data_IF_072474028327
#
_entry.id   IF_072474028327
#
_cell.length_a   1.000
_cell.length_b   1.000
_cell.length_c   1.000
_cell.angle_alpha   90.00
_cell.angle_beta   90.00
_cell.angle_gamma   90.00
#
_symmetry.space_group_name_H-M   'P 1'
#
loop_
_entity.id
_entity.type
_entity.pdbx_description
1 polymer ?
#
# COMPACT_ATOMS: atom_id res chain seq x y z
N UNK A 1 0.72 -13.70 -1.44
CA UNK A 1 1.86 -14.21 -2.39
C UNK A 1 3.06 -13.39 -1.91
N UNK A 2 4.43 -13.75 -2.16
CA UNK A 2 5.54 -13.23 -1.94
C UNK A 2 5.80 -13.40 -3.99
N UNK A 3 5.42 -12.21 -3.99
CA UNK A 3 5.97 -11.64 -5.63
C UNK A 3 7.20 -10.42 -5.48
N UNK A 4 8.25 -10.51 -5.89
CA UNK A 4 8.81 -9.25 -6.25
C UNK A 4 8.39 -8.30 -7.35
N UNK A 5 8.11 -7.48 -6.93
CA UNK A 5 7.33 -6.56 -7.57
C UNK A 5 8.39 -5.04 -8.09
N UNK A 6 8.56 -4.21 -8.88
CA UNK A 6 9.02 -3.26 -9.56
C UNK A 6 8.52 -1.98 -9.71
N UNK A 7 8.32 -0.88 -8.72
CA UNK A 7 7.68 0.03 -9.28
C UNK A 7 8.32 0.78 -10.08
N UNK A 8 7.71 0.89 -11.55
CA UNK A 8 8.21 1.93 -12.98
C UNK A 8 7.41 2.90 -12.50
N UNK A 9 8.40 4.42 -11.74
CA UNK A 9 8.24 5.77 -11.86
C UNK A 9 8.50 6.08 -13.33
N UNK A 10 7.84 6.84 -13.85
CA UNK A 10 8.39 7.36 -15.41
C UNK A 10 8.62 8.42 -15.17
N UNK A 11 10.28 8.81 -15.43
CA UNK A 11 10.99 9.96 -15.58
C UNK A 11 10.26 10.97 -16.30
N UNK A 12 9.44 11.54 -15.76
CA UNK A 12 8.53 13.00 -16.70
C UNK A 12 7.38 13.50 -16.04
N UNK A 13 6.98 13.16 -14.68
CA UNK A 13 6.27 14.19 -14.41
C UNK A 13 5.21 13.07 -13.84
N UNK A 14 4.93 12.30 -13.69
CA UNK A 14 3.96 11.28 -13.34
C UNK A 14 3.89 10.58 -11.66
N UNK A 15 2.80 10.97 -10.86
CA UNK A 15 2.69 10.30 -10.48
C UNK A 15 3.34 8.88 -10.25
N UNK A 16 3.52 8.41 -9.22
CA UNK A 16 4.34 6.95 -9.04
C UNK A 16 2.73 6.16 -8.94
N UNK A 17 3.16 4.90 -9.13
CA UNK A 17 1.92 3.95 -9.29
C UNK A 17 2.03 2.73 -8.72
N UNK A 18 1.08 1.84 -8.22
CA UNK A 18 1.53 0.54 -7.49
C UNK A 18 0.36 -0.05 -7.72
N UNK A 19 -0.37 -1.04 -8.36
CA UNK A 19 -1.60 -1.89 -8.02
C UNK A 19 -1.18 -2.89 -7.90
N UNK A 20 -2.06 -3.58 -7.30
CA UNK A 20 -2.07 -5.09 -6.43
C UNK A 20 -3.24 -5.98 -6.77
N UNK A 21 -2.80 -6.95 -7.30
CA UNK A 21 -3.97 -7.74 -8.63
C UNK A 21 -5.12 -8.29 -7.19
N UNK A 22 -6.29 -8.07 -7.35
CA UNK A 22 -7.48 -7.84 -6.90
C UNK A 22 -7.63 -9.45 -5.92
N UNK A 23 -6.95 -10.46 -6.92
CA UNK A 23 -7.04 -11.96 -6.15
C UNK A 23 -6.62 -12.01 -4.79
N UNK A 24 -5.22 -11.28 -4.86
CA UNK A 24 -4.01 -11.17 -3.45
C UNK A 24 -5.39 -10.12 -2.32
N UNK A 25 -5.54 -9.47 -2.50
CA UNK A 25 -5.98 -8.35 -2.25
C UNK A 25 -7.31 -9.34 -1.45
N UNK A 26 -7.98 -10.03 -2.10
CA UNK A 26 -9.25 -10.51 -1.68
C UNK A 26 -9.23 -11.82 -0.54
N UNK A 27 -7.47 -12.04 -0.52
CA UNK A 27 -7.09 -13.15 0.28
C UNK A 27 -6.90 -12.37 1.89
N UNK A 28 -6.86 -11.04 1.57
CA UNK A 28 -6.50 -10.01 3.19
C UNK A 28 -7.77 -9.79 3.71
N UNK A 29 -9.04 -10.37 3.05
CA UNK A 29 -10.13 -10.19 3.36
C UNK A 29 -11.33 -8.99 3.15
N UNK A 30 -10.51 -8.38 2.07
CA UNK A 30 -10.88 -7.23 1.81
C UNK A 30 -11.96 -7.46 0.32
N UNK A 31 -13.00 -6.55 0.20
CA UNK A 31 -13.64 -6.70 -0.83
C UNK A 31 -13.68 -5.29 -1.85
N UNK A 32 -14.59 -5.12 -3.08
CA UNK A 32 -14.93 -3.76 -3.48
C UNK A 32 -15.43 -2.02 -3.08
N UNK A 33 -14.60 -1.37 -3.18
CA UNK A 33 -14.98 -0.72 -2.66
C UNK A 33 -14.81 -0.57 -0.86
N UNK A 34 -14.36 -1.30 -0.17
CA UNK A 34 -14.15 -1.16 0.82
C UNK A 34 -12.84 -0.30 1.20
N UNK A 35 -13.22 0.30 2.11
CA UNK A 35 -11.69 1.70 2.67
C UNK A 35 -10.52 0.75 3.38
N UNK A 36 -9.82 1.66 3.14
CA UNK A 36 -7.68 1.20 3.40
C UNK A 36 -7.24 2.65 3.83
N UNK A 37 -6.41 2.43 4.91
CA UNK A 37 -5.65 3.35 5.49
C UNK A 37 -4.27 3.11 5.06
N UNK A 38 -3.75 3.96 4.51
CA UNK A 38 -2.40 4.64 4.15
C UNK A 38 -1.09 4.77 4.85
N UNK A 39 -0.71 4.52 5.63
CA UNK A 39 0.65 5.03 7.15
C UNK A 39 2.34 4.32 6.23
N UNK A 40 2.83 5.05 6.36
CA UNK A 40 3.91 5.47 5.66
C UNK A 40 5.05 4.81 7.16
N UNK A 41 5.83 4.06 7.25
CA UNK A 41 6.26 3.44 8.40
C UNK A 41 7.82 3.23 7.48
N UNK A 42 8.81 4.65 8.25
CA UNK A 42 10.55 4.11 7.86
C UNK A 42 10.76 3.38 6.37
N UNK A 43 10.98 2.94 5.98
CA UNK A 43 11.21 2.67 4.51
C UNK A 43 9.75 1.55 4.13
N UNK A 44 9.14 1.57 4.75
CA UNK A 44 7.87 0.07 4.65
C UNK A 44 6.51 1.49 4.36
N UNK A 45 5.37 0.55 3.78
CA UNK A 45 4.27 1.36 3.69
C UNK A 45 3.17 -0.03 4.28
N UNK A 46 2.43 0.54 5.04
CA UNK A 46 1.59 -0.03 5.60
C UNK A 46 0.04 -0.18 5.17
N UNK A 47 -0.85 -0.71 4.87
CA UNK A 47 -1.91 -0.79 4.33
C UNK A 47 -2.81 -1.23 5.26
N UNK A 48 -3.43 -0.20 6.15
CA UNK A 48 -5.09 -1.25 6.63
C UNK A 48 -6.47 -1.33 6.19
N UNK A 49 -6.87 -2.81 5.83
CA UNK A 49 -7.98 -2.91 5.59
C UNK A 49 -8.97 -2.43 6.02
N UNK A 50 -10.06 -1.12 6.06
CA UNK A 50 -10.81 -0.99 7.51
C UNK A 50 -12.47 -1.07 6.79
N UNK A 51 -13.57 -2.15 7.18
CA UNK A 51 -14.29 -2.49 7.14
C UNK A 51 -15.53 -1.98 8.42
N UNK A 52 -14.81 -1.71 9.64
CA UNK A 52 -15.81 -1.08 10.40
C UNK A 52 -16.04 0.55 10.13
N UNK A 53 -17.38 0.75 10.21
CA UNK A 53 -18.25 2.03 9.91
C UNK A 53 -17.54 3.21 11.11
N UNK A 54 -17.23 2.91 12.18
CA UNK A 54 -16.70 3.47 13.28
C UNK A 54 -15.54 3.88 13.15
N UNK A 55 -14.43 3.18 12.59
CA UNK A 55 -13.02 2.96 12.45
C UNK A 55 -12.85 3.82 10.97
N UNK A 56 -13.88 3.89 10.33
CA UNK A 56 -13.97 4.67 9.13
C UNK A 56 -14.05 6.15 9.08
N UNK A 57 -15.39 6.13 10.20
CA UNK A 57 -15.18 7.95 10.34
C UNK A 57 -13.74 8.32 11.65
N UNK A 58 -13.51 7.70 12.05
CA UNK A 58 -12.32 7.98 13.08
C UNK A 58 -11.36 8.07 12.03
N UNK A 59 -10.94 7.47 10.93
CA UNK A 59 -9.88 7.57 9.93
C UNK A 59 -10.11 8.94 9.34
N UNK A 60 -11.62 9.02 8.90
CA UNK A 60 -11.68 10.29 8.13
C UNK A 60 -11.00 11.44 8.70
N UNK A 61 -11.53 11.63 10.12
CA UNK A 61 -10.85 12.33 11.69
C UNK A 61 -9.09 12.38 11.07
N UNK A 62 -8.48 11.23 11.43
CA UNK A 62 -7.15 11.22 11.26
C UNK A 62 -6.85 11.74 9.98
N UNK A 63 -7.17 11.74 9.07
CA UNK A 63 -6.08 12.08 7.56
C UNK A 63 -6.59 13.79 7.50
N UNK A 64 -7.80 14.20 8.30
CA UNK A 64 -7.64 15.72 8.13
C UNK A 64 -6.39 16.53 9.13
N UNK A 65 -5.96 15.26 10.42
CA UNK A 65 -5.31 15.54 11.50
C UNK A 65 -3.85 15.77 11.28
N UNK A 66 -3.25 14.70 10.41
CA UNK A 66 -2.17 14.05 10.07
C UNK A 66 -2.11 13.57 8.69
N UNK A 67 -1.02 14.63 8.50
CA UNK A 67 -0.48 14.71 6.60
C UNK A 67 -0.14 13.84 6.29
N UNK A 68 0.60 13.13 6.87
CA UNK A 68 1.35 11.48 6.05
C UNK A 68 0.43 10.37 6.19
N UNK A 69 -1.06 10.35 6.67
CA UNK A 69 -2.02 9.19 6.52
C UNK A 69 -2.63 9.35 5.57
N UNK A 70 -3.04 8.54 4.69
CA UNK A 70 -3.87 8.63 3.84
C UNK A 70 -4.72 7.69 3.75
N UNK A 71 -6.35 7.76 2.92
CA UNK A 71 -6.84 6.82 3.29
C UNK A 71 -7.58 6.70 1.38
N UNK A 72 -8.13 5.43 0.82
CA UNK A 72 -8.52 5.06 -0.32
C UNK A 72 -9.13 4.68 -0.45
N UNK A 73 -10.00 3.76 -1.14
CA UNK A 73 -11.11 2.28 -1.27
C UNK A 73 -10.50 1.63 -2.51
N UNK A 74 -10.32 -0.03 -2.25
CA UNK A 74 -10.36 -0.68 -2.87
C UNK A 74 -11.11 -0.19 -4.07
N UNK A 75 -10.41 -0.92 -5.60
CA UNK A 75 -11.27 -0.31 -6.65
C UNK A 75 -12.02 -1.11 -6.52
N UNK A 76 -13.30 -0.69 -8.03
CA UNK A 76 -14.44 -1.50 -8.32
C UNK A 76 -14.16 -3.27 -8.99
N UNK A 77 -12.74 -3.68 -9.20
CA UNK A 77 -12.51 -4.81 -9.69
C UNK A 77 -11.50 -5.69 -8.98
N UNK A 78 -11.94 -5.07 -7.31
CA UNK A 78 -11.24 -5.66 -6.26
C UNK A 78 -9.46 -5.69 -6.35
N UNK A 79 -8.55 -4.57 -6.69
CA UNK A 79 -7.59 -4.24 -6.85
C UNK A 79 -7.53 -3.01 -5.97
N UNK A 80 -6.40 -2.83 -5.03
CA UNK A 80 -5.85 -2.13 -4.18
C UNK A 80 -4.90 -1.27 -5.41
N UNK A 81 -5.22 -0.09 -5.58
CA UNK A 81 -4.45 0.92 -6.21
C UNK A 81 -3.65 1.95 -5.33
N UNK A 82 -2.49 2.45 -5.57
CA UNK A 82 -1.82 3.68 -4.53
C UNK A 82 -0.83 4.33 -5.95
N UNK A 83 -1.07 5.77 -5.65
CA UNK A 83 -0.64 6.47 -6.59
C UNK A 83 -0.15 7.92 -5.38
N UNK A 84 1.29 8.68 -5.72
CA UNK A 84 1.38 9.32 -4.50
C UNK A 84 2.59 9.24 -4.17
N UNK A 85 2.87 10.25 -3.36
CA UNK A 85 4.20 10.63 -3.16
C UNK A 85 5.35 10.44 -1.60
N UNK A 86 3.65 9.32 -1.07
CA UNK A 86 4.10 8.52 -0.20
C UNK A 86 5.22 6.84 -0.56
N UNK A 87 5.08 6.70 -2.17
CA UNK A 87 5.98 5.53 -2.52
C UNK A 87 7.56 6.39 -2.67
N UNK A 88 7.46 7.71 -3.21
CA UNK A 88 8.68 7.78 -3.45
C UNK A 88 9.36 8.06 -2.00
N UNK A 89 8.66 9.13 -0.91
CA UNK A 89 8.88 9.21 0.31
C UNK A 89 9.80 7.81 1.30
N UNK A 90 8.91 6.62 0.99
CA UNK A 90 8.99 5.57 1.44
C UNK A 90 10.63 4.79 0.68
N UNK A 91 11.15 5.87 -0.31
CA UNK A 91 12.12 5.12 -1.01
C UNK A 91 11.69 3.85 -1.93
N UNK A 92 10.37 3.51 -2.07
CA UNK A 92 10.04 2.40 -2.86
C UNK A 92 10.14 2.28 -4.47
N UNK A 93 10.72 3.49 -5.06
CA UNK A 93 10.56 3.89 -6.52
C UNK A 93 12.00 3.18 -6.82
N UNK A 94 11.99 2.25 -7.58
CA UNK A 94 12.59 1.56 -8.71
C UNK A 94 13.39 0.89 -8.01
N UNK A 95 12.59 0.19 -6.83
CA UNK A 95 13.33 -0.57 -6.21
C UNK A 95 12.85 -2.15 -6.20
N UNK A 96 13.73 -3.35 -6.08
CA UNK A 96 12.81 -4.47 -5.86
C UNK A 96 11.83 -4.51 -4.67
N UNK A 97 10.35 -4.83 -4.96
CA UNK A 97 9.75 -4.98 -3.47
C UNK A 97 9.04 -6.49 -2.86
N UNK A 98 8.98 -6.42 -1.88
CA UNK A 98 8.32 -7.44 -1.13
C UNK A 98 7.10 -7.07 -0.75
N UNK A 99 6.00 -7.54 -1.26
CA UNK A 99 4.54 -7.36 -0.97
C UNK A 99 4.06 -8.21 0.08
N UNK A 100 3.94 -8.36 1.07
CA UNK A 100 3.22 -9.17 2.31
C UNK A 100 1.85 -8.95 2.27
N UNK A 101 0.52 -10.11 2.24
CA UNK A 101 -0.67 -9.62 2.44
C UNK A 101 -1.18 -10.66 3.36
N UNK A 102 -1.56 -10.51 4.47
CA UNK A 102 -2.08 -10.82 5.54
C UNK A 102 -3.51 -10.30 6.29
N UNK A 103 -4.12 -10.58 6.72
CA UNK A 103 -5.91 -10.82 7.42
C UNK A 103 -6.01 -8.85 7.77
N UNK A 104 -6.30 -8.31 7.01
CA UNK A 104 -6.57 -6.87 6.70
C UNK A 104 -5.58 -5.88 6.72
N UNK A 105 -4.33 -6.44 6.07
CA UNK A 105 -3.20 -5.96 5.99
C UNK A 105 -2.40 -6.23 5.51
N UNK A 106 -1.79 -4.93 4.38
CA UNK A 106 -1.22 -5.48 3.61
C UNK A 106 0.34 -4.42 3.68
N UNK A 107 1.63 -5.27 3.91
CA UNK A 107 2.75 -4.02 3.50
C UNK A 107 3.90 -4.79 2.67
N UNK A 108 3.96 -3.28 2.36
CA UNK A 108 4.72 -2.92 0.97
C UNK A 108 6.19 -2.33 1.67
N UNK A 109 7.57 -3.41 1.30
CA UNK A 109 8.73 -2.81 1.40
C UNK A 109 10.21 -3.21 0.95
N UNK A 110 10.94 -2.36 0.22
CA UNK A 110 12.13 -2.82 -0.35
C UNK A 110 12.47 -4.48 -0.18
N UNK A 111 12.46 -5.25 -1.20
CA UNK A 111 13.26 -6.42 -1.06
C UNK A 111 15.18 -6.00 -0.40
N UNK A 112 15.43 -6.09 0.87
CA UNK A 112 16.19 -6.76 1.70
C UNK A 112 17.12 -7.23 0.77
N UNK A 113 18.07 -8.15 0.18
CA UNK A 113 19.19 -8.74 -0.34
C UNK A 113 19.98 -9.44 0.83
N UNK A 114 19.26 -10.63 1.18
CA UNK A 114 19.99 -11.34 2.32
C UNK A 114 21.44 -11.13 1.86
N UNK A 115 22.47 -10.36 2.85
CA UNK A 115 23.56 -10.18 3.00
C UNK A 115 24.65 -11.25 3.57
N UNK A 116 23.76 -12.46 4.02
CA UNK A 116 24.28 -13.83 4.51
C UNK A 116 24.40 -14.90 3.03
N UNK A 117 25.27 -14.18 2.17
CA UNK A 117 25.88 -15.28 1.22
C UNK A 117 27.53 -15.41 1.72
N UNK A 118 27.63 -15.71 2.90
CA UNK A 118 29.28 -16.40 2.86
C UNK A 118 29.35 -17.52 3.68
#
# INVERSE_FOLDING_TARGET
MNGTYILQATTGGFIPELIIDGRDIIKAGSVAGAVFKIEPYQDELVITLVSDEVEIERLLLEVDTHPHIGMDWIRDNGELYLAGDWLTQCGLIGQPLVISVMLSKVVIKIQQEDLLSQ
#
